data_IF_263491725519
#
_entry.id   IF_263491725519
#
_cell.length_a   1.000
_cell.length_b   1.000
_cell.length_c   1.000
_cell.angle_alpha   90.00
_cell.angle_beta   90.00
_cell.angle_gamma   90.00
#
_symmetry.space_group_name_H-M   'P 1'
#
loop_
_entity.id
_entity.type
_entity.pdbx_description
1 polymer ?
#
# COMPACT_ATOMS: atom_id res chain seq x y z
N UNK A 1 -29.55 -11.96 -42.35
CA UNK A 1 -29.53 -11.80 -40.60
C UNK A 1 -30.36 -10.56 -40.67
N UNK A 2 -31.54 -10.73 -40.13
CA UNK A 2 -32.53 -9.91 -39.77
C UNK A 2 -32.38 -8.73 -38.79
N UNK A 3 -32.73 -7.75 -39.05
CA UNK A 3 -32.62 -6.32 -38.05
C UNK A 3 -32.32 -6.65 -36.84
N UNK A 4 -33.35 -7.39 -36.20
CA UNK A 4 -33.70 -7.62 -34.53
C UNK A 4 -32.35 -8.51 -34.34
N UNK A 5 -31.97 -9.54 -35.21
CA UNK A 5 -30.23 -10.56 -34.92
C UNK A 5 -29.27 -9.48 -34.84
N UNK A 6 -29.21 -7.93 -35.41
CA UNK A 6 -27.86 -7.35 -35.24
C UNK A 6 -27.89 -7.06 -33.81
N UNK A 7 -28.99 -6.16 -33.75
CA UNK A 7 -29.24 -5.05 -31.96
C UNK A 7 -29.39 -6.12 -31.24
N UNK A 8 -29.59 -7.79 -31.31
CA UNK A 8 -29.75 -8.60 -30.07
C UNK A 8 -27.86 -9.00 -29.86
N UNK A 9 -27.53 -8.93 -30.83
CA UNK A 9 -25.84 -8.95 -30.75
C UNK A 9 -25.04 -8.18 -29.82
N UNK A 10 -25.66 -6.73 -30.58
CA UNK A 10 -24.95 -5.72 -29.92
C UNK A 10 -24.84 -6.01 -28.28
N UNK A 11 -26.21 -6.11 -27.82
CA UNK A 11 -26.43 -5.91 -26.51
C UNK A 11 -25.73 -7.27 -25.63
N UNK A 12 -25.73 -8.32 -26.57
CA UNK A 12 -25.25 -9.15 -26.23
C UNK A 12 -23.52 -9.10 -25.92
N UNK A 13 -22.87 -8.22 -26.67
CA UNK A 13 -21.72 -8.04 -26.87
C UNK A 13 -20.86 -6.87 -25.54
N UNK A 14 -21.98 -6.52 -25.59
CA UNK A 14 -22.33 -5.25 -24.41
C UNK A 14 -22.10 -5.67 -23.07
N UNK A 15 -22.77 -6.49 -22.98
CA UNK A 15 -23.11 -7.20 -21.54
C UNK A 15 -21.77 -8.25 -21.36
N UNK A 16 -21.68 -9.01 -22.33
CA UNK A 16 -20.43 -10.21 -22.47
C UNK A 16 -18.91 -9.01 -21.89
N UNK A 17 -18.70 -7.68 -22.64
CA UNK A 17 -17.73 -7.02 -21.83
C UNK A 17 -17.76 -6.78 -20.85
N UNK A 18 -18.47 -6.48 -20.42
CA UNK A 18 -19.08 -5.52 -18.51
C UNK A 18 -18.75 -7.26 -17.98
N UNK A 19 -19.39 -8.41 -17.99
CA UNK A 19 -19.91 -9.71 -16.76
C UNK A 19 -18.15 -9.77 -17.50
N UNK A 20 -17.31 -10.22 -18.43
CA UNK A 20 -16.27 -10.46 -18.48
C UNK A 20 -15.48 -10.19 -17.09
N UNK A 21 -15.41 -8.77 -17.08
CA UNK A 21 -14.55 -7.86 -16.12
C UNK A 21 -15.15 -8.36 -14.64
N UNK A 22 -16.14 -8.82 -14.14
CA UNK A 22 -16.71 -9.24 -13.14
C UNK A 22 -16.12 -10.52 -12.50
N UNK A 23 -16.17 -11.02 -11.18
CA UNK A 23 -15.75 -12.32 -10.56
C UNK A 23 -17.13 -13.40 -10.67
N UNK A 24 -16.74 -14.68 -11.41
CA UNK A 24 -17.41 -15.59 -12.16
C UNK A 24 -19.07 -15.74 -11.29
N UNK A 25 -18.76 -15.93 -9.93
CA UNK A 25 -19.44 -16.03 -8.75
C UNK A 25 -20.84 -14.99 -8.99
N UNK A 26 -20.53 -14.09 -9.84
CA UNK A 26 -22.12 -12.84 -9.67
C UNK A 26 -21.74 -12.69 -11.05
N UNK A 27 -21.66 -13.35 -12.02
CA UNK A 27 -21.83 -12.68 -13.85
C UNK A 27 -22.82 -12.97 -14.04
N UNK A 28 -23.38 -14.72 -13.89
CA UNK A 28 -24.66 -14.91 -14.02
C UNK A 28 -26.05 -13.93 -13.75
N UNK A 29 -25.89 -13.24 -12.45
CA UNK A 29 -26.85 -12.14 -11.88
C UNK A 29 -27.07 -10.95 -12.69
N UNK A 30 -25.86 -10.62 -12.83
CA UNK A 30 -25.15 -9.21 -13.20
C UNK A 30 -25.94 -9.57 -14.58
N UNK A 31 -25.31 -10.55 -15.36
CA UNK A 31 -25.97 -10.46 -16.75
C UNK A 31 -27.49 -10.55 -16.63
N UNK A 32 -28.45 -11.07 -16.04
CA UNK A 32 -29.69 -10.55 -16.14
C UNK A 32 -30.05 -9.36 -16.08
N UNK A 33 -29.52 -8.64 -14.56
CA UNK A 33 -29.66 -7.73 -14.31
C UNK A 33 -29.60 -6.69 -15.25
N UNK A 34 -28.38 -6.81 -16.07
CA UNK A 34 -27.92 -5.62 -17.28
C UNK A 34 -28.99 -5.80 -18.50
N UNK A 35 -29.50 -7.36 -18.75
CA UNK A 35 -30.51 -8.13 -19.63
C UNK A 35 -31.48 -6.68 -19.10
N UNK A 36 -32.07 -6.93 -18.20
CA UNK A 36 -33.57 -5.83 -17.56
C UNK A 36 -32.99 -4.67 -17.82
N UNK A 37 -32.13 -4.17 -17.06
CA UNK A 37 -31.66 -2.81 -17.20
C UNK A 37 -31.93 -2.05 -18.52
N UNK A 38 -31.54 -2.81 -19.84
CA UNK A 38 -31.60 -2.61 -21.18
C UNK A 38 -32.51 -2.09 -21.69
N UNK A 39 -33.61 -3.74 -21.04
CA UNK A 39 -34.87 -3.88 -21.78
C UNK A 39 -35.90 -2.45 -21.13
N UNK A 40 -35.65 -2.54 -19.38
CA UNK A 40 -36.32 -1.16 -19.16
C UNK A 40 -35.92 0.45 -19.90
N UNK A 41 -34.56 0.83 -20.19
CA UNK A 41 -34.89 1.90 -20.76
C UNK A 41 -34.76 1.85 -22.02
N UNK A 42 -35.21 0.71 -22.84
CA UNK A 42 -35.68 0.87 -23.92
C UNK A 42 -37.36 1.37 -23.86
N UNK A 43 -38.15 0.30 -23.22
CA UNK A 43 -39.37 0.02 -22.77
C UNK A 43 -39.67 1.77 -22.17
N UNK A 44 -38.98 2.29 -21.77
CA UNK A 44 -38.77 4.36 -21.44
C UNK A 44 -39.30 5.39 -22.64
N UNK A 45 -38.52 4.45 -23.86
CA UNK A 45 -38.16 5.22 -24.98
C UNK A 45 -39.85 4.66 -25.92
N UNK A 46 -40.25 3.79 -25.18
CA UNK A 46 -41.69 3.39 -26.25
C UNK A 46 -41.47 2.48 -26.91
N UNK A 47 -39.83 1.49 -27.05
CA UNK A 47 -39.86 0.74 -28.12
C UNK A 47 -39.43 -0.68 -27.24
N UNK A 48 -39.77 -1.71 -27.53
CA UNK A 48 -39.47 -3.00 -26.84
C UNK A 48 -38.12 -3.79 -27.65
N UNK A 49 -37.54 -4.66 -27.25
CA UNK A 49 -36.18 -4.85 -27.44
C UNK A 49 -35.99 -5.60 -28.63
N UNK A 50 -37.49 -6.30 -28.81
CA UNK A 50 -37.12 -7.12 -30.19
C UNK A 50 -37.48 -5.63 -31.73
N UNK A 51 -38.52 -4.92 -31.40
CA UNK A 51 -39.06 -3.61 -32.02
C UNK A 51 -37.56 -2.64 -31.64
N UNK A 52 -36.53 -2.44 -31.33
CA UNK A 52 -35.85 -1.66 -31.46
C UNK A 52 -34.89 -1.52 -32.55
N UNK A 53 -34.76 -0.32 -32.93
CA UNK A 53 -33.78 -0.12 -34.12
C UNK A 53 -32.11 -0.20 -33.52
N UNK A 54 -31.42 0.01 -34.24
CA UNK A 54 -29.87 0.06 -33.88
C UNK A 54 -29.57 1.43 -33.17
N UNK A 55 -29.81 2.17 -33.40
CA UNK A 55 -29.51 3.72 -32.96
C UNK A 55 -30.42 3.67 -31.79
N UNK A 56 -31.11 3.56 -31.52
CA UNK A 56 -32.17 3.23 -30.18
C UNK A 56 -31.04 2.44 -29.20
N UNK A 57 -30.55 1.23 -29.42
CA UNK A 57 -29.69 0.23 -28.84
C UNK A 57 -28.24 1.41 -28.74
N UNK A 58 -28.30 1.69 -29.46
CA UNK A 58 -26.97 2.62 -29.47
C UNK A 58 -26.51 3.73 -28.43
N UNK A 59 -28.10 4.82 -28.49
CA UNK A 59 -28.06 5.57 -27.61
C UNK A 59 -28.29 5.32 -25.75
N UNK A 60 -28.71 4.01 -25.83
CA UNK A 60 -29.03 3.59 -24.54
C UNK A 60 -27.84 3.00 -24.09
N UNK A 61 -27.23 2.25 -24.99
CA UNK A 61 -25.84 1.76 -24.70
C UNK A 61 -24.23 3.00 -24.41
N UNK A 62 -24.72 4.21 -25.09
CA UNK A 62 -23.78 4.87 -24.78
C UNK A 62 -24.07 5.84 -23.52
N UNK A 63 -25.61 5.69 -23.08
CA UNK A 63 -25.97 6.26 -21.84
C UNK A 63 -25.64 5.11 -20.37
N UNK A 64 -25.19 4.21 -20.97
CA UNK A 64 -24.97 3.23 -19.64
C UNK A 64 -23.16 3.41 -19.48
N UNK A 65 -23.08 4.11 -20.80
CA UNK A 65 -21.33 3.87 -20.33
C UNK A 65 -20.78 3.09 -21.05
N UNK A 66 -19.62 3.87 -21.10
CA UNK A 66 -18.31 2.19 -21.57
C UNK A 66 -17.96 0.75 -20.20
N UNK A 67 -18.02 -0.43 -20.98
CA UNK A 67 -18.13 -1.31 -20.68
C UNK A 67 -17.25 -1.91 -19.33
N UNK A 68 -16.46 -0.85 -18.98
CA UNK A 68 -15.15 -1.16 -17.87
C UNK A 68 -15.70 -0.45 -16.85
N UNK A 69 -16.11 1.04 -17.15
CA UNK A 69 -16.93 2.16 -16.49
C UNK A 69 -17.98 0.85 -15.56
N UNK A 70 -19.15 0.40 -16.43
CA UNK A 70 -20.42 0.04 -16.16
C UNK A 70 -19.91 -1.05 -14.95
N UNK A 71 -19.09 -1.87 -15.69
CA UNK A 71 -18.25 -2.87 -14.67
C UNK A 71 -17.54 -3.01 -13.29
N UNK A 72 -17.43 -1.56 -13.03
CA UNK A 72 -16.72 -0.95 -11.82
C UNK A 72 -17.62 -0.44 -11.07
N UNK A 73 -18.86 0.06 -11.14
CA UNK A 73 -20.36 0.30 -10.38
C UNK A 73 -20.78 -1.39 -9.97
N UNK A 74 -20.19 -2.25 -10.44
CA UNK A 74 -21.10 -3.66 -10.40
C UNK A 74 -19.89 -4.36 -9.35
N UNK A 75 -18.83 -3.85 -9.35
CA UNK A 75 -17.34 -5.00 -8.53
C UNK A 75 -17.58 -4.07 -7.29
N UNK A 76 -18.33 -3.17 -6.73
CA UNK A 76 -18.11 -2.23 -5.50
C UNK A 76 -16.83 -2.09 -4.94
N UNK A 77 -15.79 -2.36 -5.46
CA UNK A 77 -14.48 -1.87 -5.24
C UNK A 77 -13.67 -1.91 -5.96
N UNK A 78 -12.94 -0.52 -6.98
CA UNK A 78 -12.08 -0.90 -7.46
C UNK A 78 -10.29 -1.70 -7.50
N UNK A 79 -9.76 -2.17 -7.64
CA UNK A 79 -8.83 -3.24 -7.30
C UNK A 79 -7.48 -2.24 -6.50
N UNK A 80 -7.59 -1.44 -5.65
CA UNK A 80 -6.07 -0.85 -5.25
C UNK A 80 -5.14 -1.62 -5.05
N UNK A 81 -3.71 -1.06 -5.01
CA UNK A 81 -2.84 -1.83 -4.22
C UNK A 81 -2.97 -1.28 -2.92
N UNK A 82 -3.43 -0.02 -2.37
CA UNK A 82 -3.25 0.42 -1.45
C UNK A 82 -4.62 1.45 -1.47
N UNK A 83 -5.91 1.18 -0.57
CA UNK A 83 -7.13 1.91 -1.01
C UNK A 83 -7.11 4.05 -0.55
N UNK A 84 -8.21 4.44 -1.05
CA UNK A 84 -7.76 6.12 -0.77
C UNK A 84 -8.26 6.07 0.82
N UNK A 85 -8.39 4.72 1.75
CA UNK A 85 -8.20 4.85 3.02
C UNK A 85 -7.12 4.41 3.87
N UNK A 86 -6.27 3.79 3.54
CA UNK A 86 -5.05 4.14 3.78
C UNK A 86 -4.02 4.50 3.31
N UNK A 87 -3.87 5.31 1.69
CA UNK A 87 -2.84 6.11 1.19
C UNK A 87 -2.32 7.54 2.17
N UNK A 88 -2.99 8.18 2.75
CA UNK A 88 -2.81 9.12 4.32
C UNK A 88 -1.95 8.21 5.01
N UNK A 89 -2.03 7.38 5.61
CA UNK A 89 -1.10 6.95 6.35
C UNK A 89 -0.28 6.35 5.67
N UNK A 90 0.24 5.41 4.60
CA UNK A 90 1.08 4.88 3.69
C UNK A 90 2.43 5.69 3.58
N UNK A 91 1.54 6.88 3.07
CA UNK A 91 2.61 8.39 2.53
C UNK A 91 3.42 9.08 4.23
N UNK A 92 2.18 9.08 5.49
CA UNK A 92 3.09 9.36 6.72
C UNK A 92 4.13 8.20 6.77
N UNK A 93 4.08 7.56 6.98
CA UNK A 93 5.15 6.05 7.53
C UNK A 93 5.56 6.21 6.31
N UNK A 94 5.69 6.11 5.15
CA UNK A 94 7.05 6.41 4.01
C UNK A 94 7.71 7.54 4.43
N UNK A 95 7.30 8.53 4.61
CA UNK A 95 8.56 9.82 5.07
C UNK A 95 8.65 9.57 6.02
N UNK A 96 8.32 8.80 7.20
CA UNK A 96 8.63 8.66 8.10
C UNK A 96 10.28 7.81 8.77
N UNK A 97 9.91 6.72 8.03
CA UNK A 97 11.05 5.73 7.39
C UNK A 97 12.30 6.57 6.65
N UNK A 98 11.76 7.31 5.79
CA UNK A 98 12.92 7.80 4.71
C UNK A 98 13.66 8.85 5.17
N UNK A 99 13.15 9.93 6.14
CA UNK A 99 13.61 10.63 7.15
C UNK A 99 14.59 9.77 7.99
N UNK A 100 14.40 9.02 8.75
CA UNK A 100 14.94 8.31 9.67
C UNK A 100 16.27 7.29 8.84
N UNK A 101 16.29 7.11 7.97
CA UNK A 101 17.07 6.22 7.14
C UNK A 101 17.85 7.16 6.46
N UNK A 102 17.82 8.73 6.63
CA UNK A 102 18.29 9.81 6.57
C UNK A 102 19.38 10.42 7.10
N UNK A 103 18.36 10.74 8.22
CA UNK A 103 18.93 10.75 10.21
C UNK A 103 20.21 9.52 10.10
N UNK A 104 19.89 8.32 10.27
CA UNK A 104 21.07 7.02 10.79
C UNK A 104 21.84 7.31 9.69
N UNK A 105 22.21 7.00 8.58
CA UNK A 105 22.88 7.14 8.02
C UNK A 105 23.99 8.71 7.78
N UNK A 106 23.24 9.78 8.21
CA UNK A 106 23.84 11.01 8.24
C UNK A 106 24.25 11.16 9.46
N UNK A 107 24.24 10.27 10.66
CA UNK A 107 24.75 10.64 11.87
C UNK A 107 25.95 9.33 11.52
N UNK A 108 26.65 8.72 11.27
CA UNK A 108 27.14 7.23 10.51
C UNK A 108 27.96 8.16 9.67
N UNK A 109 27.46 8.68 8.36
CA UNK A 109 28.81 9.86 8.04
C UNK A 109 29.19 10.84 8.53
N UNK A 110 28.76 11.31 9.70
CA UNK A 110 29.46 12.58 10.39
C UNK A 110 30.28 11.62 11.37
N UNK A 111 30.16 10.76 11.89
CA UNK A 111 31.17 10.14 12.18
C UNK A 111 32.27 9.66 11.46
N UNK A 112 32.26 9.01 10.57
CA UNK A 112 33.10 8.94 9.85
C UNK A 112 34.15 10.08 9.18
N UNK A 113 33.34 11.28 8.83
CA UNK A 113 34.21 12.21 8.48
C UNK A 113 35.07 13.14 9.41
N UNK A 114 34.46 13.28 10.87
CA UNK A 114 35.85 13.22 11.96
C UNK A 114 36.33 11.92 12.67
N UNK A 115 36.42 10.75 12.07
CA UNK A 115 37.42 9.91 12.64
C UNK A 115 38.52 9.51 11.42
N UNK A 116 37.99 10.13 10.25
CA UNK A 116 38.96 9.43 8.88
C UNK A 116 39.64 10.92 8.67
N UNK A 117 41.05 10.61 8.46
CA UNK A 117 41.90 11.57 7.70
C UNK A 117 42.38 12.07 6.64
N UNK A 118 41.30 11.49 5.63
CA UNK A 118 40.83 12.05 4.34
C UNK A 118 39.59 12.02 4.18
N UNK A 119 38.79 12.52 4.32
CA UNK A 119 36.98 13.11 4.12
C UNK A 119 37.52 13.36 2.30
N UNK A 120 37.14 12.45 1.56
CA UNK A 120 36.81 12.51 0.10
C UNK A 120 35.84 12.67 -0.70
N UNK A 121 35.80 13.39 -1.44
CA UNK A 121 33.66 13.35 -2.12
C UNK A 121 34.00 11.75 -2.45
N UNK A 122 34.74 11.09 -2.35
CA UNK A 122 34.03 9.39 -2.66
C UNK A 122 32.70 9.38 -1.60
N UNK A 123 33.02 9.24 -0.35
CA UNK A 123 32.52 9.15 0.87
C UNK A 123 31.12 9.39 1.09
N UNK A 124 31.36 11.28 0.14
CA UNK A 124 29.86 11.58 0.16
C UNK A 124 29.15 11.16 -1.50
N UNK A 125 29.76 10.15 -2.06
CA UNK A 125 28.82 9.47 -3.06
C UNK A 125 28.77 8.08 -2.49
N UNK A 126 29.27 7.93 -1.82
CA UNK A 126 29.05 6.13 -0.78
C UNK A 126 27.56 6.72 -0.37
N UNK A 127 27.75 7.77 0.51
CA UNK A 127 26.27 7.88 1.64
C UNK A 127 25.04 8.39 0.14
N UNK A 128 25.41 9.08 -0.68
CA UNK A 128 24.19 8.67 -1.75
C UNK A 128 23.83 8.21 -2.43
N UNK A 129 24.67 6.61 -2.98
CA UNK A 129 24.21 5.71 -3.32
C UNK A 129 23.69 4.62 -1.93
N UNK A 130 24.26 4.80 -1.07
CA UNK A 130 23.64 4.26 0.40
C UNK A 130 22.01 4.76 0.53
N UNK A 131 22.18 5.87 0.56
CA UNK A 131 20.68 6.58 0.82
C UNK A 131 19.57 5.73 -0.11
N UNK A 132 20.22 5.76 -1.43
CA UNK A 132 18.71 5.29 -2.67
C UNK A 132 18.77 4.03 -2.49
N UNK A 133 19.91 3.21 -2.20
CA UNK A 133 19.70 1.78 -1.79
C UNK A 133 18.96 0.89 -0.93
N UNK A 134 19.37 2.14 0.44
CA UNK A 134 18.25 1.68 1.75
C UNK A 134 17.16 2.02 1.75
N UNK A 135 16.78 3.19 0.91
CA UNK A 135 15.60 4.09 0.30
C UNK A 135 14.68 3.65 -0.48
N UNK A 136 14.98 2.51 -1.48
CA UNK A 136 14.48 1.45 -2.18
C UNK A 136 13.39 0.44 -1.45
N UNK A 137 14.62 0.34 -0.22
CA UNK A 137 14.64 -0.66 0.28
C UNK A 137 13.49 -0.61 1.43
N UNK A 138 13.26 0.88 1.77
CA UNK A 138 12.69 1.25 2.97
C UNK A 138 11.30 1.27 2.28
N UNK A 139 11.23 1.61 1.29
CA UNK A 139 10.31 2.20 0.07
C UNK A 139 9.00 0.85 0.14
N UNK A 140 10.28 -0.50 -0.71
CA UNK A 140 9.18 -2.02 -1.32
C UNK A 140 8.93 -2.29 -0.12
N UNK A 141 9.58 -2.53 1.37
CA UNK A 141 9.29 -2.94 2.63
C UNK A 141 7.56 -2.08 2.98
N UNK A 142 7.75 -0.91 3.26
CA UNK A 142 6.72 -0.13 3.27
C UNK A 142 5.33 -0.09 2.64
N UNK A 143 5.40 -0.34 1.24
CA UNK A 143 4.66 -0.58 0.57
C UNK A 143 3.84 -2.26 0.29
N UNK A 144 5.28 -3.22 0.85
CA UNK A 144 4.56 -4.12 1.03
C UNK A 144 3.37 -4.73 2.04
N UNK A 145 4.02 -4.14 3.19
CA UNK A 145 3.22 -3.90 4.33
C UNK A 145 1.95 -3.53 3.93
N UNK A 146 1.57 -1.79 3.83
CA UNK A 146 0.69 -1.42 3.34
C UNK A 146 -0.23 -2.72 2.51
N UNK A 147 0.23 -2.83 1.66
CA UNK A 147 -0.48 -4.31 0.19
C UNK A 147 -1.09 -5.34 1.34
N UNK A 148 0.05 -5.73 2.34
CA UNK A 148 -0.50 -6.37 3.17
C UNK A 148 -2.04 -5.61 3.87
N UNK A 149 -1.71 -5.32 4.78
CA UNK A 149 -2.92 -4.35 5.68
C UNK A 149 -3.92 -4.69 4.66
N UNK A 150 -4.30 -3.47 3.66
CA UNK A 150 -5.23 -3.54 2.18
C UNK A 150 -5.87 -4.81 2.15
N UNK A 151 -5.49 -5.79 1.40
CA UNK A 151 -5.21 -7.19 1.12
C UNK A 151 -6.23 -7.81 2.11
N UNK A 152 -6.09 -7.71 3.66
CA UNK A 152 -6.91 -8.56 4.86
C UNK A 152 -7.74 -7.93 5.03
N UNK A 153 -7.51 -6.65 5.31
CA UNK A 153 -8.63 -5.46 5.58
C UNK A 153 -10.38 -5.80 4.38
N UNK A 154 -9.46 -6.06 3.07
CA UNK A 154 -10.97 -6.32 2.31
C UNK A 154 -11.42 -7.70 2.38
N UNK A 155 -10.43 -8.42 2.79
CA UNK A 155 -11.25 -9.51 3.31
C UNK A 155 -12.12 -9.29 4.50
N UNK A 156 -12.23 -8.68 5.04
CA UNK A 156 -13.16 -8.30 6.59
C UNK A 156 -14.01 -7.73 6.59
N UNK A 157 -14.32 -7.33 5.92
CA UNK A 157 -15.88 -5.97 5.59
C UNK A 157 -16.49 -7.09 5.52
N UNK A 158 -18.12 -6.90 6.76
CA UNK A 158 -19.16 -7.60 6.45
C UNK A 158 -19.75 -7.04 5.18
N UNK A 159 -20.38 -7.87 4.82
CA UNK A 159 -21.66 -7.58 3.76
C UNK A 159 -22.82 -7.00 4.10
N UNK A 160 -23.13 -6.72 5.51
CA UNK A 160 -24.16 -6.32 5.99
C UNK A 160 -24.63 -4.88 6.02
N UNK A 161 -25.92 -4.14 5.59
CA UNK A 161 -25.73 -3.35 5.36
C UNK A 161 -25.80 -2.16 6.72
N UNK A 162 -24.70 -1.03 6.55
CA UNK A 162 -24.44 -0.93 7.66
C UNK A 162 -25.36 0.49 8.40
N UNK A 163 -25.35 0.08 9.88
CA UNK A 163 -26.27 1.27 11.08
C UNK A 163 -25.72 2.22 11.50
N UNK A 164 -26.34 3.21 11.50
CA UNK A 164 -25.96 4.30 12.66
C UNK A 164 -25.54 3.90 14.33
N UNK A 165 -26.67 2.99 14.69
CA UNK A 165 -25.95 1.81 15.80
C UNK A 165 -24.48 1.38 16.19
N UNK A 166 -24.09 1.42 15.08
CA UNK A 166 -22.59 0.30 14.66
C UNK A 166 -21.79 1.17 14.91
N UNK A 167 -21.89 2.66 15.01
CA UNK A 167 -20.60 3.70 15.24
C UNK A 167 -20.20 3.12 16.58
N UNK A 168 -18.78 3.41 16.38
CA UNK A 168 -17.91 3.19 17.68
C UNK A 168 -18.00 4.35 18.51
N UNK A 169 -17.78 3.61 20.18
CA UNK A 169 -18.41 4.86 20.87
C UNK A 169 -16.86 6.00 20.76
N UNK A 170 -16.63 7.20 21.20
CA UNK A 170 -15.72 7.96 21.12
C UNK A 170 -14.68 7.28 22.10
N UNK A 171 -13.27 7.23 21.93
CA UNK A 171 -12.28 6.70 23.14
C UNK A 171 -12.39 7.96 23.78
N UNK A 172 -11.91 7.18 24.78
CA UNK A 172 -11.57 7.85 26.34
C UNK A 172 -10.42 8.41 25.97
N UNK A 173 -9.85 10.02 26.12
CA UNK A 173 -8.92 10.82 26.21
C UNK A 173 -7.36 9.81 26.36
N UNK A 174 -7.72 8.92 27.63
CA UNK A 174 -6.77 8.36 27.98
C UNK A 174 -5.78 7.44 26.40
N UNK A 175 -7.01 6.34 26.05
CA UNK A 175 -6.72 5.68 25.21
C UNK A 175 -6.17 6.33 23.63
N UNK A 176 -6.05 7.38 23.49
CA UNK A 176 -5.72 8.19 22.44
C UNK A 176 -4.13 8.11 22.21
N UNK A 177 -3.48 7.52 21.34
CA UNK A 177 -2.07 7.20 20.80
C UNK A 177 -1.93 8.46 20.77
N UNK A 178 -0.70 9.55 20.94
CA UNK A 178 -0.35 9.99 20.98
C UNK A 178 0.54 9.97 19.36
N UNK A 179 0.51 10.32 18.25
CA UNK A 179 1.56 10.34 17.06
C UNK A 179 2.82 9.84 16.90
N UNK A 180 3.43 10.71 17.93
CA UNK A 180 5.09 11.01 18.42
C UNK A 180 5.20 9.33 18.72
N UNK A 181 4.42 8.81 19.46
CA UNK A 181 5.05 7.22 19.84
C UNK A 181 5.55 6.03 19.05
N UNK A 182 4.56 6.14 17.42
CA UNK A 182 4.54 5.36 16.25
C UNK A 182 6.10 5.82 15.52
N UNK A 183 6.00 7.23 15.51
CA UNK A 183 7.25 7.75 15.27
C UNK A 183 8.42 7.63 15.65
N UNK A 184 8.35 7.95 16.84
CA UNK A 184 9.53 7.66 17.73
C UNK A 184 10.14 5.79 17.28
N UNK A 185 9.23 4.89 17.41
CA UNK A 185 9.29 3.77 17.32
C UNK A 185 9.62 3.32 15.92
N UNK A 186 9.44 3.37 14.66
CA UNK A 186 9.79 3.88 13.56
C UNK A 186 11.18 4.11 13.31
N UNK A 187 11.30 5.39 13.50
CA UNK A 187 13.18 6.36 13.82
C UNK A 187 13.91 5.34 14.51
N UNK A 188 13.73 4.97 15.64
CA UNK A 188 14.62 3.67 16.38
C UNK A 188 14.79 2.61 16.11
N UNK A 189 13.32 1.47 15.59
CA UNK A 189 13.54 0.85 14.59
C UNK A 189 14.79 0.79 13.48
N UNK A 190 14.57 1.87 12.83
CA UNK A 190 15.50 2.33 11.68
C UNK A 190 16.62 2.55 11.91
N UNK A 191 17.00 3.02 13.37
CA UNK A 191 18.41 3.61 13.87
C UNK A 191 18.87 2.14 14.18
N UNK A 192 18.10 1.35 14.86
CA UNK A 192 19.21 0.13 15.38
C UNK A 192 19.76 -0.93 14.01
N UNK A 193 18.10 -0.84 13.05
CA UNK A 193 18.60 -1.44 11.61
C UNK A 193 19.89 -1.74 10.97
N UNK A 194 20.10 0.32 10.91
CA UNK A 194 21.46 0.56 10.16
C UNK A 194 22.28 0.39 11.11
N UNK A 195 22.38 0.82 12.15
CA UNK A 195 23.52 0.25 13.47
C UNK A 195 24.26 -1.33 13.46
N UNK A 196 23.07 -2.17 13.27
CA UNK A 196 23.47 -3.56 13.34
C UNK A 196 24.09 -3.98 11.83
N UNK A 197 23.44 -3.47 10.71
CA UNK A 197 23.44 -3.64 9.63
C UNK A 197 24.53 -3.50 8.66
N UNK A 198 25.20 -1.96 9.19
CA UNK A 198 26.08 -0.84 8.22
C UNK A 198 27.06 -0.42 9.45
N UNK A 199 27.23 -0.53 10.42
CA UNK A 199 27.65 0.36 11.44
C UNK A 199 28.22 0.00 12.85
N UNK A 200 28.02 -1.31 12.91
CA UNK A 200 28.65 -2.65 13.78
C UNK A 200 30.19 -2.20 14.58
N UNK A 201 30.64 -1.87 13.70
CA UNK A 201 32.13 -1.21 13.82
C UNK A 201 32.50 -0.29 14.48
N UNK A 202 31.42 1.07 14.84
CA UNK A 202 31.16 1.68 15.90
C UNK A 202 31.25 1.26 16.71
N UNK A 203 30.42 -0.25 17.53
CA UNK A 203 30.78 -0.53 18.54
C UNK A 203 31.81 -0.99 18.62
N UNK A 204 32.60 -0.24 18.92
CA UNK A 204 34.16 -0.66 18.87
C UNK A 204 35.01 -0.21 20.47
N UNK A 205 35.77 -1.03 21.15
CA UNK A 205 37.13 -0.26 21.71
C UNK A 205 37.84 0.47 21.15
N UNK A 206 37.79 2.00 20.81
CA UNK A 206 39.10 2.67 20.18
C UNK A 206 39.80 3.11 20.67
N UNK A 207 41.09 3.05 20.64
CA UNK A 207 42.13 3.32 21.09
C UNK A 207 42.65 4.43 20.35
N UNK A 208 42.53 5.77 20.99
CA UNK A 208 43.30 6.82 20.37
C UNK A 208 44.64 6.91 20.74
N UNK A 209 45.36 6.01 20.19
CA UNK A 209 47.26 6.01 20.33
C UNK A 209 47.65 6.52 18.67
N UNK A 210 49.22 6.91 18.87
CA UNK A 210 49.49 6.88 17.34
C UNK A 210 49.20 5.71 16.19
N UNK A 211 48.34 4.72 16.18
CA UNK A 211 48.16 3.73 15.48
C UNK A 211 46.57 4.00 15.73
N UNK A 212 45.83 4.49 15.56
CA UNK A 212 44.24 4.20 15.94
C UNK A 212 43.71 2.91 15.39
N UNK A 213 43.80 1.95 16.64
CA UNK A 213 43.16 0.88 16.35
C UNK A 213 42.07 0.52 17.35
N UNK A 214 40.72 0.35 16.33
CA UNK A 214 39.69 0.10 16.78
C UNK A 214 39.23 -1.60 16.81
N UNK A 215 39.02 -2.37 17.87
CA UNK A 215 38.68 -3.10 18.27
C UNK A 215 37.43 -3.95 18.55
N UNK A 216 36.50 -4.15 17.67
CA UNK A 216 35.17 -4.11 17.22
C UNK A 216 34.57 -5.23 18.53
N UNK A 217 33.83 -4.51 18.94
CA UNK A 217 32.99 -5.64 20.29
C UNK A 217 32.22 -7.08 19.63
N UNK A 218 32.00 -6.81 18.55
CA UNK A 218 31.16 -7.96 17.95
C UNK A 218 31.71 -8.26 16.27
N UNK A 219 31.69 -9.63 16.30
CA UNK A 219 32.45 -10.26 15.37
C UNK A 219 31.51 -10.00 13.97
N UNK A 220 32.07 -8.94 13.21
CA UNK A 220 31.29 -9.32 11.75
C UNK A 220 30.51 -10.67 11.17
N UNK A 221 31.27 -11.59 11.13
CA UNK A 221 30.72 -12.36 10.43
C UNK A 221 29.59 -13.12 11.43
N UNK A 222 29.63 -13.00 12.36
CA UNK A 222 28.70 -13.77 13.27
C UNK A 222 27.27 -13.03 13.22
N UNK A 223 27.37 -11.45 12.70
CA UNK A 223 26.33 -10.62 12.77
C UNK A 223 25.53 -10.89 11.56
N UNK A 224 26.89 -11.56 10.50
CA UNK A 224 26.04 -11.21 9.47
C UNK A 224 24.82 -12.32 8.87
N UNK A 225 25.19 -13.26 9.76
CA UNK A 225 24.38 -15.02 9.92
C UNK A 225 22.68 -14.53 10.30
N UNK A 226 22.92 -13.41 11.27
CA UNK A 226 21.48 -12.44 11.70
C UNK A 226 21.15 -11.48 10.63
N UNK A 227 21.63 -11.33 10.37
CA UNK A 227 21.04 -10.08 9.20
C UNK A 227 19.59 -10.34 8.88
N UNK A 228 18.95 -11.41 8.22
CA UNK A 228 17.87 -11.56 7.77
C UNK A 228 16.53 -11.55 8.87
N UNK A 229 17.18 -12.30 9.68
CA UNK A 229 16.41 -11.88 11.25
C UNK A 229 16.02 -9.94 11.30
N UNK A 230 17.41 -9.80 11.40
CA UNK A 230 17.51 -8.63 11.80
C UNK A 230 16.49 -7.28 10.85
N UNK A 231 16.28 -8.03 9.66
CA UNK A 231 15.57 -7.38 8.46
C UNK A 231 13.90 -7.67 8.97
N UNK A 232 13.79 -9.03 9.09
CA UNK A 232 12.48 -9.52 9.46
C UNK A 232 12.13 -8.67 10.84
N UNK A 233 12.55 -8.52 11.76
CA UNK A 233 12.13 -7.38 12.83
C UNK A 233 12.54 -5.92 12.66
N UNK A 234 12.50 -5.63 11.84
CA UNK A 234 12.73 -4.26 11.99
C UNK A 234 11.33 -3.77 10.62
N UNK A 235 10.61 -5.10 9.82
CA UNK A 235 9.75 -4.97 9.20
C UNK A 235 8.47 -5.14 9.70
N UNK A 236 8.62 -5.81 10.70
CA UNK A 236 7.49 -6.13 11.76
C UNK A 236 7.26 -5.16 13.04
N UNK A 237 8.39 -4.66 13.61
CA UNK A 237 8.06 -3.59 14.04
C UNK A 237 7.57 -2.35 13.19
N UNK A 238 7.88 -1.89 12.20
CA UNK A 238 6.92 -1.05 10.89
C UNK A 238 6.14 -0.89 11.13
N UNK A 239 5.66 -2.50 10.79
CA UNK A 239 4.02 -2.88 10.60
C UNK A 239 3.26 -2.50 11.99
N UNK A 240 3.90 -3.06 12.86
CA UNK A 240 3.20 -2.51 14.32
C UNK A 240 2.39 -0.73 14.22
N UNK A 241 4.14 -0.62 14.35
CA UNK A 241 4.03 1.07 14.43
C UNK A 241 3.35 1.70 13.26
N UNK A 242 2.62 0.99 11.99
CA UNK A 242 1.90 1.59 11.08
C UNK A 242 0.17 1.09 11.75
N UNK A 243 0.01 0.38 11.70
CA UNK A 243 -1.07 -0.17 12.74
C UNK A 243 -1.40 0.64 13.58
N UNK A 244 -0.78 0.95 14.66
CA UNK A 244 -0.98 2.18 15.78
C UNK A 244 -1.54 3.12 15.01
N UNK A 245 -0.40 4.10 13.95
CA UNK A 245 -1.02 5.41 13.30
C UNK A 245 -2.31 4.85 12.47
N UNK A 246 -2.47 3.99 11.71
CA UNK A 246 -4.16 3.57 11.31
C UNK A 246 -5.24 3.89 12.14
N UNK A 247 -4.95 3.13 13.43
CA UNK A 247 -6.37 2.74 14.31
C UNK A 247 -6.11 3.63 14.98
N UNK A 248 -5.38 4.79 15.25
CA UNK A 248 -5.27 5.89 16.52
C UNK A 248 -5.76 5.48 17.73
N UNK A 249 -5.54 4.29 17.96
CA UNK A 249 -6.10 3.84 19.07
C UNK A 249 -5.33 2.28 19.60
N UNK A 250 -4.77 2.60 21.02
CA UNK A 250 -4.21 0.95 21.91
C UNK A 250 -5.40 -0.38 21.09
N UNK A 251 -4.99 -1.04 19.93
CA UNK A 251 -5.24 -2.66 20.00
C UNK A 251 -4.49 -3.37 21.00
N UNK A 252 -5.31 -4.13 21.70
CA UNK A 252 -4.57 -5.22 23.56
C UNK A 252 -4.08 -6.08 22.63
#
# INVERSE_FOLDING_TARGET
MTRGTKVMDLINRYIYAVTQKLPESQRADIEKELQGLVEDMLEDRGVGVETANMEEVEQVLLELGPPWEMAARYRGRERYLIGPGLINSYWSVLRIVLYSIAIALGIVYIIDFFTSTEPTAEKLLELLVSLLSVGIHGFAWVTVIFAFIEYRGARQVPNDPWKPSELPAIPEPAARIKPIEPVLGILFSVLFFVLFTFSINLIGVHRFDENSIAIPVFEQAAIAKYLPLIWLLTAFSIFNEARKLITRKWTP
#
